data_IF_755064176710
#
_entry.id   IF_755064176710
#
_cell.length_a   1.000
_cell.length_b   1.000
_cell.length_c   1.000
_cell.angle_alpha   90.00
_cell.angle_beta   90.00
_cell.angle_gamma   90.00
#
_symmetry.space_group_name_H-M   'P 1'
#
loop_
_entity.id
_entity.type
_entity.pdbx_description
1 polymer ?
#
# COMPACT_ATOMS: atom_id res chain seq x y z
N UNK A 1 -4.15 -34.04 33.15
CA UNK A 1 -3.56 -33.97 31.43
C UNK A 1 -4.38 -32.49 31.31
N UNK A 2 -3.94 -31.28 30.70
CA UNK A 2 -4.86 -30.48 30.87
C UNK A 2 -5.01 -30.21 28.79
N UNK A 3 -5.97 -30.72 28.19
CA UNK A 3 -6.45 -30.76 27.00
C UNK A 3 -6.08 -29.68 26.39
N UNK A 4 -5.23 -29.38 25.33
CA UNK A 4 -4.95 -28.43 24.67
C UNK A 4 -5.99 -28.12 23.97
N UNK A 5 -7.04 -27.24 24.70
CA UNK A 5 -7.96 -26.69 24.19
C UNK A 5 -7.86 -25.68 22.51
N UNK A 6 -7.99 -26.01 21.58
CA UNK A 6 -7.15 -25.96 20.23
C UNK A 6 -6.98 -24.44 19.55
N UNK A 7 -5.62 -23.90 20.34
CA UNK A 7 -5.16 -22.72 19.29
C UNK A 7 -5.85 -22.36 18.34
N UNK A 8 -6.37 -21.36 18.32
CA UNK A 8 -6.87 -20.69 17.08
C UNK A 8 -5.94 -19.94 16.24
N UNK A 9 -5.22 -20.41 15.44
CA UNK A 9 -4.68 -19.36 14.41
C UNK A 9 -5.23 -18.33 13.95
N UNK A 10 -5.07 -17.22 14.16
CA UNK A 10 -5.07 -15.84 13.44
C UNK A 10 -3.80 -15.36 12.06
N UNK A 11 -4.63 -15.82 10.95
CA UNK A 11 -3.35 -15.53 9.92
C UNK A 11 -4.04 -13.81 9.99
N UNK A 12 -2.73 -13.30 10.43
CA UNK A 12 -2.22 -11.68 10.22
C UNK A 12 -2.37 -11.79 8.51
N UNK A 13 -3.39 -11.50 8.14
CA UNK A 13 -2.78 -10.92 5.99
C UNK A 13 -2.73 -9.14 6.73
N UNK A 14 -1.78 -8.67 6.00
CA UNK A 14 -1.18 -7.22 6.08
C UNK A 14 -1.67 -7.06 4.70
N UNK A 15 -2.66 -6.23 4.56
CA UNK A 15 -3.34 -5.26 3.63
C UNK A 15 -2.42 -4.14 2.60
N UNK A 16 -1.71 -4.77 1.49
CA UNK A 16 -1.04 -3.95 0.51
C UNK A 16 -2.33 -3.51 -0.40
N UNK A 17 -1.72 -1.85 -0.95
CA UNK A 17 -2.42 -1.51 -1.45
C UNK A 17 -1.86 -0.95 -2.92
N UNK A 18 -2.75 -0.99 -4.11
CA UNK A 18 -1.97 -0.25 -4.83
C UNK A 18 -2.00 1.33 -5.14
N UNK A 19 -1.45 1.47 -6.18
CA UNK A 19 -1.21 3.43 -6.41
C UNK A 19 -2.12 3.67 -6.39
N UNK A 20 -3.33 3.44 -7.34
CA UNK A 20 -4.12 3.88 -7.90
C UNK A 20 -5.49 3.45 -6.66
N UNK A 21 -5.45 2.59 -5.97
CA UNK A 21 -6.52 2.23 -4.45
C UNK A 21 -6.07 3.47 -3.48
N UNK A 22 -5.08 3.90 -3.44
CA UNK A 22 -4.09 5.02 -2.40
C UNK A 22 -4.43 6.13 -2.98
N UNK A 23 -4.48 6.45 -4.24
CA UNK A 23 -4.93 7.72 -5.14
C UNK A 23 -6.29 7.67 -4.46
N UNK A 24 -7.26 7.34 -4.80
CA UNK A 24 -8.61 7.13 -4.60
C UNK A 24 -8.51 7.01 -3.05
N UNK A 25 -7.96 6.75 -2.31
CA UNK A 25 -8.32 6.43 -0.76
C UNK A 25 -8.13 8.16 0.09
N UNK A 26 -6.96 8.79 -0.63
CA UNK A 26 -6.15 9.83 -0.04
C UNK A 26 -6.75 10.83 -0.65
N UNK A 27 -7.21 10.77 -2.25
CA UNK A 27 -7.51 12.12 -3.05
C UNK A 27 -6.38 12.79 -3.12
N UNK A 28 -5.31 11.87 -3.34
CA UNK A 28 -3.94 12.20 -3.92
C UNK A 28 -4.06 11.70 -5.14
N UNK A 29 -2.95 12.85 -6.24
CA UNK A 29 -3.22 11.98 -7.89
C UNK A 29 -1.58 11.27 -7.40
N UNK A 30 -2.21 10.01 -8.32
CA UNK A 30 -0.51 8.95 -8.91
C UNK A 30 0.81 9.67 -8.86
N UNK A 31 0.88 11.22 -9.69
CA UNK A 31 1.81 11.38 -9.90
C UNK A 31 2.78 12.23 -8.42
N UNK A 32 1.85 13.06 -7.71
CA UNK A 32 2.15 13.62 -6.72
C UNK A 32 2.06 12.69 -5.09
N UNK A 33 1.46 10.99 -5.59
CA UNK A 33 1.63 10.12 -4.72
C UNK A 33 3.35 9.70 -4.63
N UNK A 34 3.39 9.41 -6.23
CA UNK A 34 4.81 8.78 -6.02
C UNK A 34 6.27 9.78 -6.19
N UNK A 35 6.16 10.88 -6.37
CA UNK A 35 7.08 11.77 -5.86
C UNK A 35 7.30 11.83 -4.33
N UNK A 36 5.99 12.03 -3.69
CA UNK A 36 5.74 12.05 -1.91
C UNK A 36 6.53 10.49 -1.71
N UNK A 37 6.53 9.31 -2.12
CA UNK A 37 6.21 8.41 -1.78
C UNK A 37 8.21 7.56 -1.91
N UNK A 38 8.80 8.72 -2.88
CA UNK A 38 9.72 8.93 -3.01
C UNK A 38 10.51 9.24 -2.24
N UNK A 39 9.96 10.64 -2.16
CA UNK A 39 10.77 11.67 -0.96
C UNK A 39 11.16 11.29 0.73
N UNK A 40 10.18 10.33 0.97
CA UNK A 40 10.00 10.21 2.15
C UNK A 40 9.51 8.85 2.40
N UNK A 41 10.52 7.51 1.31
CA UNK A 41 10.60 6.33 1.74
C UNK A 41 9.41 5.45 1.59
N UNK A 42 8.23 5.59 1.48
CA UNK A 42 7.09 5.33 1.77
C UNK A 42 6.72 3.97 0.54
N UNK A 43 6.28 3.11 0.83
CA UNK A 43 5.71 2.02 0.10
C UNK A 43 6.93 1.07 -0.54
N UNK A 44 6.43 0.33 -1.49
CA UNK A 44 7.82 -0.25 -2.08
C UNK A 44 7.24 -1.17 -3.32
N UNK A 45 8.11 -1.17 -4.64
CA UNK A 45 7.75 -1.25 -5.96
C UNK A 45 8.25 -2.49 -6.31
N UNK A 46 6.65 -3.31 -6.42
CA UNK A 46 6.94 -4.95 -6.96
C UNK A 46 6.77 -5.11 -8.57
N UNK A 47 7.54 -5.57 -8.90
CA UNK A 47 7.59 -6.42 -10.65
C UNK A 47 6.19 -7.21 -10.90
N UNK A 48 4.97 -6.20 -11.22
CA UNK A 48 3.96 -7.02 -11.68
C UNK A 48 4.21 -7.47 -12.85
N UNK A 49 3.18 -8.90 -12.80
CA UNK A 49 3.59 -10.26 -14.12
C UNK A 49 2.87 -9.37 -15.15
N UNK A 50 2.61 -8.44 -15.69
CA UNK A 50 2.07 -8.08 -17.11
C UNK A 50 1.62 -9.28 -18.21
N UNK A 51 0.33 -9.56 -18.04
CA UNK A 51 -0.22 -10.48 -19.09
C UNK A 51 0.45 -9.32 -20.38
N UNK A 52 0.64 -9.69 -21.62
CA UNK A 52 0.93 -8.82 -22.58
C UNK A 52 2.07 -8.49 -22.55
N UNK A 53 3.27 -8.50 -21.99
CA UNK A 53 4.64 -8.57 -22.41
C UNK A 53 5.61 -7.58 -22.17
N UNK A 54 4.52 -6.58 -21.11
CA UNK A 54 5.52 -5.16 -20.69
C UNK A 54 5.31 -5.86 -19.36
N UNK A 55 6.86 -5.81 -18.67
CA UNK A 55 6.33 -5.90 -16.83
C UNK A 55 6.80 -4.45 -16.67
N UNK A 56 5.48 -3.52 -16.28
CA UNK A 56 5.19 -2.82 -15.40
C UNK A 56 5.93 -2.83 -13.88
N UNK A 57 6.15 -1.79 -13.79
CA UNK A 57 7.15 -1.46 -12.26
C UNK A 57 5.60 -1.06 -10.99
N UNK A 58 5.17 -1.61 -10.32
CA UNK A 58 3.93 -1.37 -9.66
C UNK A 58 4.15 -1.16 -8.30
N UNK A 59 4.01 0.19 -8.33
CA UNK A 59 3.87 0.68 -6.44
C UNK A 59 2.74 0.21 -5.65
N UNK A 60 3.21 -0.17 -4.50
CA UNK A 60 2.74 -0.68 -3.58
C UNK A 60 3.09 -0.39 -2.26
N UNK A 61 1.91 -0.29 -1.32
CA UNK A 61 1.29 0.59 -0.04
C UNK A 61 1.35 -0.19 1.40
N UNK A 62 1.84 -0.05 2.38
CA UNK A 62 0.89 -0.92 3.61
C UNK A 62 -0.18 0.01 4.25
N UNK A 63 -0.70 -0.37 4.95
CA UNK A 63 -1.58 0.51 5.60
C UNK A 63 -1.04 1.79 6.83
N UNK A 64 0.41 1.23 6.71
CA UNK A 64 1.37 1.90 7.31
C UNK A 64 1.97 3.38 6.69
N UNK A 65 2.10 2.91 5.70
CA UNK A 65 2.23 4.05 4.50
C UNK A 65 1.47 5.10 4.17
N UNK A 66 -0.46 4.38 4.07
CA UNK A 66 -1.45 4.85 3.70
C UNK A 66 -1.64 5.90 4.93
N UNK A 67 -1.57 5.63 6.40
CA UNK A 67 -1.49 6.51 7.60
C UNK A 67 -0.72 7.53 7.51
N UNK A 68 0.42 7.35 6.76
CA UNK A 68 1.76 8.16 7.00
C UNK A 68 1.40 9.47 5.61
N UNK A 69 0.84 8.86 4.90
CA UNK A 69 0.86 9.68 3.84
C UNK A 69 -0.78 10.82 3.77
N UNK A 70 -1.86 10.59 4.83
CA UNK A 70 -3.11 11.18 5.36
C UNK A 70 -2.75 11.72 6.55
N UNK A 71 -1.35 11.75 7.05
CA UNK A 71 -0.70 12.52 7.83
C UNK A 71 -0.41 13.54 7.68
N UNK A 72 0.91 13.25 6.60
CA UNK A 72 1.63 14.57 5.58
C UNK A 72 1.23 14.96 4.85
N UNK A 73 -0.04 14.89 4.15
CA UNK A 73 -1.12 16.08 2.94
C UNK A 73 -2.76 16.16 3.61
N UNK A 74 -2.88 17.61 3.83
CA UNK A 74 -4.12 17.38 3.85
C UNK A 74 -4.34 17.55 2.02
N UNK A 75 -5.93 16.99 1.91
CA UNK A 75 -6.42 16.26 0.70
C UNK A 75 -6.19 17.92 -0.70
N UNK A 76 -5.55 16.98 -1.90
CA UNK A 76 -5.11 17.90 -2.90
C UNK A 76 -6.21 18.61 -3.60
N UNK A 77 -6.60 19.96 -3.36
CA UNK A 77 -7.45 20.77 -3.94
C UNK A 77 -7.05 20.75 -5.22
N UNK A 78 -7.59 20.05 -6.48
CA UNK A 78 -6.98 20.08 -7.60
C UNK A 78 -8.45 20.81 -8.43
#
# INVERSE_FOLDING_TARGET
MIEGKGMIKVKSSQKIFMDTEVATLTGICVEHLHDLAKARHLGFIARAAEAAGKQADQWLFTLSDLLILVMLHPRCEH
#
